data_IF_389106853087
#
_entry.id   IF_389106853087
#
_cell.length_a   1.000
_cell.length_b   1.000
_cell.length_c   1.000
_cell.angle_alpha   90.00
_cell.angle_beta   90.00
_cell.angle_gamma   90.00
#
_symmetry.space_group_name_H-M   'P 1'
#
loop_
_entity.id
_entity.type
_entity.pdbx_description
1 polymer ?
#
# COMPACT_ATOMS: atom_id res chain seq x y z
N UNK A 1 -18.12 -2.85 -4.00
CA UNK A 1 -18.00 -1.93 -3.20
C UNK A 1 -16.23 -1.92 -3.52
N UNK A 2 -15.78 -0.59 -3.62
CA UNK A 2 -14.17 -0.82 -3.76
C UNK A 2 -13.77 0.08 -2.41
N UNK A 3 -13.15 -0.68 -1.73
CA UNK A 3 -12.24 0.03 -0.20
C UNK A 3 -11.18 0.59 -0.86
N UNK A 4 -10.56 2.06 -0.40
CA UNK A 4 -9.34 2.07 -0.70
C UNK A 4 -8.76 2.91 0.81
N UNK A 5 -7.46 2.48 1.02
CA UNK A 5 -6.81 3.17 2.22
C UNK A 5 -5.26 3.55 1.59
N UNK A 6 -5.26 5.09 2.20
CA UNK A 6 -3.96 5.40 1.56
C UNK A 6 -3.15 6.17 2.93
N UNK A 7 -1.97 5.94 3.48
CA UNK A 7 -0.98 7.07 4.47
C UNK A 7 -0.13 7.85 3.04
N UNK A 8 -0.61 9.21 3.54
CA UNK A 8 0.31 10.10 2.80
C UNK A 8 0.75 11.66 4.40
N UNK A 9 2.27 11.65 4.18
CA UNK A 9 2.67 12.16 5.00
C UNK A 9 1.71 13.10 6.52
N UNK A 10 1.47 11.52 7.34
CA UNK A 10 0.84 12.11 8.44
C UNK A 10 -0.50 11.75 8.66
N UNK A 11 -1.09 11.32 7.65
CA UNK A 11 -2.53 11.35 7.36
C UNK A 11 -2.76 9.94 6.77
N UNK A 12 -3.91 9.49 7.59
CA UNK A 12 -4.56 7.91 6.88
C UNK A 12 -5.98 8.58 6.51
N UNK A 13 -5.97 8.29 5.24
CA UNK A 13 -7.51 8.07 4.75
C UNK A 13 -7.83 7.21 4.20
N UNK A 14 -9.26 6.76 4.17
CA UNK A 14 -10.19 5.66 3.58
C UNK A 14 -11.46 6.04 2.54
N UNK A 15 -11.25 5.73 1.47
CA UNK A 15 -12.46 6.00 0.48
C UNK A 15 -13.16 4.59 0.22
N UNK A 16 -14.42 4.74 0.08
CA UNK A 16 -15.43 3.76 -0.52
C UNK A 16 -15.78 4.18 -1.61
N UNK A 17 -15.99 3.64 -2.81
CA UNK A 17 -16.41 3.63 -4.25
C UNK A 17 -17.38 2.60 -4.92
N UNK A 18 -18.26 3.32 -5.42
CA UNK A 18 -19.31 2.47 -5.93
C UNK A 18 -18.40 2.10 -7.38
N UNK A 19 -18.87 0.54 -7.93
CA UNK A 19 -18.43 0.00 -8.99
C UNK A 19 -19.93 -0.58 -9.72
N UNK A 20 -20.25 -1.02 -10.95
CA UNK A 20 -21.18 -1.34 -11.42
C UNK A 20 -20.50 -2.35 -12.67
N UNK A 21 -20.95 -3.10 -12.11
CA UNK A 21 -20.71 -4.72 -12.63
C UNK A 21 -21.00 -4.91 -14.08
N UNK A 22 -20.25 -5.19 -15.07
CA UNK A 22 -20.34 -4.62 -16.49
C UNK A 22 -21.01 -6.41 -17.37
N UNK A 23 -19.85 -7.30 -16.92
CA UNK A 23 -19.90 -8.69 -17.60
C UNK A 23 -19.41 -9.69 -16.20
N UNK A 24 -19.90 -11.10 -15.96
CA UNK A 24 -19.60 -11.95 -15.28
C UNK A 24 -18.82 -12.73 -15.98
N UNK A 25 -17.82 -13.96 -15.77
CA UNK A 25 -17.36 -15.18 -16.41
C UNK A 25 -17.34 -15.64 -15.31
N UNK A 26 -16.77 -17.36 -15.85
CA UNK A 26 -16.08 -18.23 -14.63
C UNK A 26 -15.09 -17.69 -14.15
N UNK A 27 -14.10 -17.02 -14.52
CA UNK A 27 -12.94 -16.06 -14.18
C UNK A 27 -12.98 -14.92 -13.50
N UNK A 28 -13.26 -13.76 -13.69
CA UNK A 28 -12.95 -12.70 -13.35
C UNK A 28 -15.04 -12.13 -13.48
N UNK A 29 -14.51 -10.71 -13.14
CA UNK A 29 -15.76 -9.69 -13.32
C UNK A 29 -15.28 -8.40 -14.04
N UNK A 30 -15.78 -8.12 -15.09
CA UNK A 30 -15.68 -7.35 -15.72
C UNK A 30 -16.73 -5.85 -15.33
N UNK A 31 -15.86 -4.67 -14.51
CA UNK A 31 -16.18 -3.65 -13.46
C UNK A 31 -16.21 -2.15 -14.05
N UNK A 32 -17.28 -0.96 -13.94
CA UNK A 32 -16.57 0.27 -13.91
C UNK A 32 -16.38 1.10 -13.13
N UNK A 33 -15.75 1.90 -12.68
CA UNK A 33 -15.86 2.82 -11.52
C UNK A 33 -17.00 4.30 -12.02
N UNK A 34 -17.28 5.32 -11.08
CA UNK A 34 -18.30 5.97 -11.02
C UNK A 34 -18.00 6.99 -12.65
N UNK A 35 -16.71 6.94 -13.08
CA UNK A 35 -15.81 7.56 -13.75
C UNK A 35 -14.62 6.62 -14.27
N UNK A 36 -14.51 5.80 -14.28
CA UNK A 36 -13.37 5.37 -14.60
C UNK A 36 -13.68 4.43 -15.85
N UNK A 37 -12.07 3.85 -16.43
CA UNK A 37 -11.91 2.72 -17.11
C UNK A 37 -12.52 1.30 -16.89
N UNK A 38 -13.03 0.58 -17.46
CA UNK A 38 -13.46 -0.67 -17.19
C UNK A 38 -12.16 -1.24 -16.77
N UNK A 39 -12.21 -2.15 -15.76
CA UNK A 39 -11.14 -2.84 -14.95
C UNK A 39 -11.90 -4.42 -15.10
N UNK A 40 -10.82 -5.56 -15.23
CA UNK A 40 -11.32 -6.58 -14.47
C UNK A 40 -10.76 -7.02 -13.55
N UNK A 41 -11.87 -7.73 -12.16
CA UNK A 41 -11.59 -8.54 -11.16
C UNK A 41 -11.32 -9.88 -11.56
N UNK A 42 -10.15 -10.47 -10.89
CA UNK A 42 -10.18 -11.78 -10.70
C UNK A 42 -11.09 -12.30 -9.76
N UNK A 43 -11.54 -13.14 -9.40
CA UNK A 43 -12.85 -14.18 -8.27
C UNK A 43 -11.98 -14.49 -7.31
N UNK A 44 -10.91 -15.19 -7.43
CA UNK A 44 -9.79 -14.88 -6.38
C UNK A 44 -9.25 -13.85 -5.40
N UNK A 45 -9.68 -13.11 -5.92
CA UNK A 45 -9.13 -11.29 -5.25
C UNK A 45 -9.83 -11.02 -5.16
N UNK A 46 -10.88 -10.99 -5.01
CA UNK A 46 -12.55 -10.50 -4.40
C UNK A 46 -12.22 -10.41 -3.14
N UNK A 47 -12.95 -9.38 -2.43
CA UNK A 47 -12.51 -9.60 -0.74
C UNK A 47 -10.83 -10.12 -0.34
N UNK A 48 -10.21 -9.11 -1.22
CA UNK A 48 -8.76 -9.36 -0.88
C UNK A 48 -7.71 -7.80 -0.88
N UNK A 49 -7.32 -7.83 -0.14
CA UNK A 49 -6.36 -6.92 -0.15
C UNK A 49 -5.14 -6.53 -0.43
N UNK A 50 -5.30 -6.01 -2.09
CA UNK A 50 -4.08 -5.58 -2.77
C UNK A 50 -3.26 -4.37 -2.73
N UNK A 51 -1.81 -3.96 -2.72
CA UNK A 51 -1.46 -3.05 -3.19
C UNK A 51 -0.84 -2.31 -4.01
N UNK A 52 -1.93 -0.99 -3.62
CA UNK A 52 -1.62 0.08 -5.30
C UNK A 52 -0.05 0.21 -5.12
N UNK A 53 0.36 0.82 -4.00
CA UNK A 53 1.84 1.54 -4.48
C UNK A 53 2.92 0.43 -4.01
N UNK A 54 3.94 -0.13 -5.02
CA UNK A 54 5.01 -1.13 -5.39
C UNK A 54 5.72 -0.98 -4.05
N UNK A 55 6.09 0.35 -3.52
CA UNK A 55 7.14 0.34 -2.83
C UNK A 55 6.79 2.18 -1.81
N UNK A 56 7.42 2.17 -0.70
CA UNK A 56 7.38 3.18 -0.08
C UNK A 56 8.36 4.40 -0.45
N UNK A 57 7.81 5.34 -0.73
CA UNK A 57 8.34 6.60 -1.53
C UNK A 57 7.32 7.84 -1.23
N UNK A 58 8.51 9.17 -0.92
CA UNK A 58 7.82 10.15 -0.81
C UNK A 58 7.14 10.38 0.46
N UNK A 59 6.64 9.21 1.50
CA UNK A 59 5.69 9.04 2.55
C UNK A 59 4.45 8.40 1.98
N UNK A 60 4.58 7.99 1.06
CA UNK A 60 3.38 7.34 0.61
C UNK A 60 3.06 5.79 0.62
N UNK A 61 1.96 5.12 1.04
CA UNK A 61 2.06 3.75 0.86
C UNK A 61 -0.10 3.46 0.91
N UNK A 62 -0.32 2.86 0.01
CA UNK A 62 -1.38 2.41 -0.65
C UNK A 62 -2.06 1.48 -1.03
N UNK A 63 -3.11 1.00 -0.37
CA UNK A 63 -3.66 -0.44 -0.72
C UNK A 63 -5.08 -0.61 -1.10
N UNK A 64 -5.76 -1.24 -1.91
CA UNK A 64 -7.26 -1.45 -2.03
C UNK A 64 -7.51 -2.79 -2.20
N UNK A 65 -9.26 -2.74 -1.76
CA UNK A 65 -10.20 -4.19 -1.80
C UNK A 65 -11.08 -3.51 -2.85
N UNK A 66 -11.79 -5.02 -3.49
CA UNK A 66 -13.13 -5.24 -3.84
C UNK A 66 -14.06 -5.54 -3.05
N UNK A 67 -15.00 -5.74 -2.92
CA UNK A 67 -15.08 -6.22 -1.50
C UNK A 67 -16.92 -6.13 -1.89
N UNK A 68 -17.83 -7.44 -1.55
CA UNK A 68 -19.01 -7.06 -0.73
C UNK A 68 -19.71 -5.89 -0.04
N UNK A 69 -20.41 -5.64 -0.17
CA UNK A 69 -20.88 -4.47 0.65
C UNK A 69 -20.88 -4.65 2.76
N UNK A 70 -21.34 -5.75 2.88
CA UNK A 70 -21.24 -6.06 4.20
C UNK A 70 -19.95 -6.51 4.67
N UNK A 71 -18.70 -6.52 3.93
CA UNK A 71 -17.42 -6.42 4.21
C UNK A 71 -16.67 -5.83 4.10
N UNK A 72 -17.57 -4.29 4.06
CA UNK A 72 -16.84 -3.13 4.01
C UNK A 72 -15.78 -2.81 5.30
N UNK A 73 -16.22 -3.27 6.66
CA UNK A 73 -15.83 -2.39 8.04
C UNK A 73 -14.33 -3.21 8.36
N UNK A 74 -14.81 -4.70 7.66
CA UNK A 74 -13.92 -5.80 7.71
C UNK A 74 -12.37 -5.61 7.09
N UNK A 75 -13.02 -5.22 5.94
CA UNK A 75 -11.69 -4.85 4.55
C UNK A 75 -11.04 -3.66 5.20
N UNK A 76 -11.38 -2.76 5.89
CA UNK A 76 -10.81 -1.44 6.56
C UNK A 76 -10.17 -2.10 7.84
N UNK A 77 -10.61 -2.67 8.85
CA UNK A 77 -9.58 -3.40 9.52
C UNK A 77 -8.40 -3.83 8.73
N UNK A 78 -8.58 -5.16 8.15
CA UNK A 78 -7.53 -5.58 7.13
C UNK A 78 -6.23 -4.70 6.54
N UNK A 79 -7.01 -3.52 5.72
CA UNK A 79 -6.43 -2.32 5.63
C UNK A 79 -5.08 -1.88 6.43
N UNK A 80 -5.81 -1.22 7.71
CA UNK A 80 -5.08 -0.55 8.42
C UNK A 80 -3.98 -1.53 8.99
N UNK A 81 -4.36 -3.08 9.28
CA UNK A 81 -3.02 -3.89 10.03
C UNK A 81 -2.10 -4.43 9.00
N UNK A 82 -2.22 -3.85 7.62
CA UNK A 82 -1.72 -4.69 6.75
C UNK A 82 -0.56 -3.34 6.33
N UNK A 83 -1.58 -2.28 6.27
CA UNK A 83 -0.25 -1.10 6.30
C UNK A 83 0.48 -0.72 7.32
N UNK A 84 0.10 -0.74 8.63
CA UNK A 84 1.07 -0.74 9.99
C UNK A 84 1.83 -2.10 9.53
N UNK A 85 1.33 -2.78 9.20
CA UNK A 85 2.60 -4.01 9.64
C UNK A 85 3.59 -3.56 8.75
N UNK A 86 3.73 -3.15 7.03
CA UNK A 86 4.41 -2.60 6.46
C UNK A 86 5.14 -1.89 6.81
N UNK A 87 4.74 -0.42 7.44
CA UNK A 87 5.20 0.55 8.29
C UNK A 87 6.33 0.07 9.22
N UNK A 88 6.14 -0.58 9.99
CA UNK A 88 7.06 -1.82 10.45
C UNK A 88 8.26 -1.97 10.01
N UNK A 89 8.52 -3.04 9.04
CA UNK A 89 8.80 -3.59 8.20
C UNK A 89 9.86 -2.63 7.69
N UNK A 90 9.97 -1.76 7.06
CA UNK A 90 9.86 -0.98 6.54
C UNK A 90 11.13 0.27 7.58
N UNK A 91 10.62 0.24 8.44
CA UNK A 91 11.29 1.06 10.18
C UNK A 91 12.61 0.08 10.53
N UNK A 92 12.38 -1.54 10.20
CA UNK A 92 13.19 -2.41 10.96
C UNK A 92 14.44 -2.44 9.65
N UNK A 93 13.88 -2.23 8.86
CA UNK A 93 14.46 -2.67 7.80
C UNK A 93 15.57 -1.05 7.79
N UNK A 94 14.83 -0.24 7.77
CA UNK A 94 16.05 1.16 8.36
C UNK A 94 16.61 0.98 8.89
N UNK A 95 16.47 0.96 10.40
CA UNK A 95 17.19 0.45 11.18
C UNK A 95 18.75 -0.24 11.27
N UNK A 96 18.13 -1.31 10.56
CA UNK A 96 19.26 -2.26 9.96
C UNK A 96 20.37 -1.64 9.32
N UNK A 97 20.05 -1.07 8.38
CA UNK A 97 20.69 -0.34 7.36
C UNK A 97 21.76 0.89 7.81
N UNK A 98 20.92 1.66 9.09
CA UNK A 98 21.36 2.82 9.89
C UNK A 98 22.74 2.13 10.29
N UNK A 99 22.15 0.83 11.35
CA UNK A 99 22.66 0.76 12.18
C UNK A 99 24.95 0.16 11.42
N UNK A 100 24.27 -0.29 10.20
CA UNK A 100 24.92 -1.00 9.37
C UNK A 100 25.99 0.36 8.77
N UNK A 101 25.63 1.58 8.80
CA UNK A 101 26.13 2.86 8.12
C UNK A 101 27.11 3.02 9.37
N UNK A 102 26.22 3.18 10.58
CA UNK A 102 27.29 3.16 11.54
C UNK A 102 28.37 2.35 12.39
N UNK A 103 28.64 1.59 11.67
CA UNK A 103 29.71 -0.01 11.95
C UNK A 103 30.74 0.44 11.22
N UNK A 104 30.50 0.77 9.82
CA UNK A 104 32.04 1.84 9.07
C UNK A 104 32.17 2.90 9.96
N UNK A 105 32.74 2.87 10.67
CA UNK A 105 33.94 3.93 11.07
C UNK A 105 34.12 5.00 9.77
N UNK A 106 33.58 6.02 9.64
CA UNK A 106 34.01 7.01 8.94
C UNK A 106 35.29 7.83 9.59
N UNK A 107 36.43 7.00 9.25
CA UNK A 107 37.89 7.42 9.57
C UNK A 107 37.84 9.18 9.35
N UNK A 108 38.33 9.65 10.21
CA UNK A 108 38.74 11.21 10.21
C UNK A 108 39.72 11.51 9.36
N UNK A 109 40.62 10.59 8.88
CA UNK A 109 41.91 11.27 8.36
C UNK A 109 41.55 11.64 6.82
N UNK A 110 40.74 11.45 6.22
CA UNK A 110 40.64 12.07 4.67
C UNK A 110 40.46 13.55 5.01
N UNK A 111 40.37 14.35 5.54
CA UNK A 111 40.34 15.52 6.13
C UNK A 111 41.56 16.57 6.31
N UNK A 112 42.82 15.77 5.95
CA UNK A 112 43.92 16.55 6.29
C UNK A 112 44.60 17.42 5.20
N UNK A 113 43.89 18.75 4.56
CA UNK A 113 44.43 19.73 3.75
C UNK A 113 45.90 19.68 4.22
N UNK A 114 46.38 20.38 2.92
CA UNK A 114 48.36 19.69 3.27
C UNK A 114 48.34 21.56 3.59
N UNK A 115 49.08 21.98 4.25
CA UNK A 115 49.85 23.08 4.47
C UNK A 115 50.94 22.74 4.01
#
# INVERSE_FOLDING_TARGET
MKVSAAIEKDEFAVKVSHWKLLLETSRYYEIRGEEGPVKRIYKEKLNTVVDETKSYSAGQLSCSAFCAEERINEMQIEMLRKLQLKINQYMNELHLNMKAIQRQTICPEDFKQPE
#
